data_IF_481064971561
#
_entry.id   IF_481064971561
#
_cell.length_a   1.000
_cell.length_b   1.000
_cell.length_c   1.000
_cell.angle_alpha   90.00
_cell.angle_beta   90.00
_cell.angle_gamma   90.00
#
_symmetry.space_group_name_H-M   'P 1'
#
loop_
_entity.id
_entity.type
_entity.pdbx_description
1 polymer ?
#
# COMPACT_ATOMS: atom_id res chain seq x y z
N UNK A 1 -14.02 -9.66 -8.38
CA UNK A 1 -12.83 -9.13 -8.06
C UNK A 1 -12.01 -10.00 -6.97
N UNK A 2 -10.78 -11.05 -7.90
CA UNK A 2 -10.06 -11.80 -6.68
C UNK A 2 -9.68 -11.53 -5.56
N UNK A 3 -9.47 -11.56 -4.83
CA UNK A 3 -8.85 -11.07 -3.29
C UNK A 3 -7.51 -12.17 -2.50
N UNK A 4 -6.49 -11.57 -2.67
CA UNK A 4 -5.44 -11.85 -1.91
C UNK A 4 -5.79 -12.13 -0.07
N UNK A 5 -5.72 -13.36 -0.28
CA UNK A 5 -6.17 -13.32 2.14
C UNK A 5 -4.82 -13.19 2.41
N UNK A 6 -4.88 -12.20 3.75
CA UNK A 6 -3.89 -12.12 4.35
C UNK A 6 -4.88 -11.76 5.90
N UNK A 7 -3.76 -11.81 6.49
CA UNK A 7 -4.04 -12.08 8.31
C UNK A 7 -3.60 -10.58 9.23
N UNK A 8 -3.66 -10.26 10.08
CA UNK A 8 -3.68 -9.20 10.67
C UNK A 8 -1.98 -9.47 11.13
N UNK A 9 -1.35 -10.89 11.66
CA UNK A 9 -0.07 -10.99 11.82
C UNK A 9 0.78 -11.37 11.11
N UNK A 10 0.81 -10.93 9.86
CA UNK A 10 1.28 -11.49 8.66
C UNK A 10 2.45 -10.00 8.66
N UNK A 11 3.60 -10.12 8.14
CA UNK A 11 4.26 -8.82 7.16
C UNK A 11 3.43 -8.44 6.41
N UNK A 12 3.42 -7.32 6.23
CA UNK A 12 2.63 -6.09 4.81
C UNK A 12 3.48 -6.09 3.86
N UNK A 13 4.89 -5.92 4.02
CA UNK A 13 5.83 -6.41 2.65
C UNK A 13 5.60 -8.21 1.99
N UNK A 14 5.60 -8.97 2.61
CA UNK A 14 5.20 -10.57 2.28
C UNK A 14 3.65 -10.61 1.82
N UNK A 15 2.75 -9.98 2.45
CA UNK A 15 1.61 -10.12 1.81
C UNK A 15 1.36 -9.05 0.18
N UNK A 16 2.21 -8.17 0.12
CA UNK A 16 2.00 -7.71 -0.82
C UNK A 16 3.41 -8.11 -1.87
N UNK A 17 4.14 -8.88 -2.08
CA UNK A 17 4.95 -9.23 -2.53
C UNK A 17 4.50 -10.68 -3.26
N UNK A 18 3.47 -11.44 -2.33
CA UNK A 18 3.31 -12.95 -2.78
C UNK A 18 1.84 -12.39 -3.28
N UNK A 19 0.85 -11.63 -3.10
CA UNK A 19 0.27 -11.24 -3.86
C UNK A 19 0.30 -10.41 -5.52
N UNK A 20 1.24 -9.91 -5.67
CA UNK A 20 1.91 -9.38 -7.20
C UNK A 20 2.36 -10.93 -7.46
N UNK A 21 2.81 -11.55 -7.07
CA UNK A 21 3.43 -12.80 -7.85
C UNK A 21 2.07 -13.77 -7.84
N UNK A 22 1.19 -13.74 -6.59
CA UNK A 22 0.05 -14.64 -7.35
C UNK A 22 -0.84 -13.66 -8.60
N UNK A 23 -0.68 -12.85 -8.64
CA UNK A 23 -1.74 -12.02 -9.91
C UNK A 23 -0.87 -11.89 -11.05
N UNK A 24 0.73 -12.08 -10.76
CA UNK A 24 1.21 -12.86 -12.33
C UNK A 24 0.77 -14.12 -12.73
N UNK A 25 0.64 -15.02 -11.87
CA UNK A 25 0.46 -16.21 -12.24
C UNK A 25 -0.74 -16.83 -12.49
N UNK A 26 -1.82 -15.91 -12.04
CA UNK A 26 -3.18 -15.85 -12.64
C UNK A 26 -3.58 -14.62 -13.94
N UNK A 27 -2.22 -14.07 -14.47
CA UNK A 27 -2.79 -13.42 -15.64
C UNK A 27 -2.96 -12.01 -15.64
N UNK A 28 -3.15 -11.47 -14.51
CA UNK A 28 -3.46 -10.33 -13.67
C UNK A 28 -3.17 -9.15 -14.83
N UNK A 29 -3.84 -8.42 -15.53
CA UNK A 29 -3.03 -6.78 -15.96
C UNK A 29 -3.04 -6.25 -14.71
N UNK A 30 -3.56 -5.80 -13.48
CA UNK A 30 -3.51 -5.09 -12.24
C UNK A 30 -3.65 -5.26 -11.55
N UNK A 31 -3.28 -4.90 -9.97
CA UNK A 31 -3.10 -5.41 -8.97
C UNK A 31 -3.21 -4.23 -8.14
N UNK A 32 -4.37 -4.23 -7.07
CA UNK A 32 -4.43 -3.43 -6.48
C UNK A 32 -3.91 -3.95 -4.90
N UNK A 33 -3.27 -2.55 -4.35
CA UNK A 33 -2.71 -2.99 -3.00
C UNK A 33 -3.23 -1.74 -2.18
N UNK A 34 -3.85 -2.28 -1.13
CA UNK A 34 -4.47 -1.12 -0.19
C UNK A 34 -3.83 -1.46 1.28
N UNK A 35 -3.21 -0.42 1.48
CA UNK A 35 -2.43 -0.32 3.01
C UNK A 35 -3.07 0.37 3.85
N UNK A 36 -3.01 -0.05 5.12
CA UNK A 36 -3.82 0.25 6.09
C UNK A 36 -2.91 2.30 5.94
N UNK A 37 -4.46 2.99 6.89
CA UNK A 37 -4.33 4.52 6.77
C UNK A 37 -2.94 4.62 7.99
N UNK A 38 -2.20 5.60 7.48
CA UNK A 38 -1.02 5.93 8.37
C UNK A 38 -1.06 7.49 8.21
N UNK A 39 -0.65 7.80 9.83
CA UNK A 39 -0.60 9.52 9.80
C UNK A 39 0.49 9.94 9.83
N UNK A 40 0.55 10.89 9.22
CA UNK A 40 2.00 11.38 8.61
C UNK A 40 2.82 12.24 9.78
N UNK A 41 2.54 11.93 10.92
CA UNK A 41 2.77 13.13 11.90
C UNK A 41 4.22 12.36 11.97
N UNK A 42 4.87 10.45 11.97
CA UNK A 42 5.11 10.24 12.42
C UNK A 42 6.76 9.55 11.25
N UNK A 43 7.77 10.15 11.54
CA UNK A 43 8.65 9.93 10.25
C UNK A 43 9.49 8.37 10.23
N UNK A 44 9.14 7.90 11.95
CA UNK A 44 9.57 6.56 11.44
C UNK A 44 8.51 5.55 10.23
N UNK A 45 7.47 5.93 10.60
CA UNK A 45 6.48 5.21 9.55
C UNK A 45 6.49 5.25 8.19
N UNK A 46 6.85 6.66 7.87
CA UNK A 46 7.47 6.94 6.17
C UNK A 46 8.46 6.18 5.97
N UNK A 47 9.59 6.55 6.58
CA UNK A 47 10.87 5.07 6.02
C UNK A 47 10.51 3.66 6.09
N UNK A 48 9.42 3.36 7.12
CA UNK A 48 9.17 1.79 7.00
C UNK A 48 8.17 2.03 5.44
N UNK A 49 7.37 3.23 5.15
CA UNK A 49 6.67 3.26 3.75
C UNK A 49 7.41 3.14 2.78
N UNK A 50 8.79 4.33 2.70
CA UNK A 50 9.44 3.94 1.40
C UNK A 50 10.37 2.71 1.53
N UNK A 51 10.59 1.79 2.56
CA UNK A 51 11.46 0.52 2.37
C UNK A 51 9.96 -0.68 1.78
N UNK A 52 8.63 -0.55 2.19
CA UNK A 52 7.73 -1.20 1.34
C UNK A 52 7.31 -1.27 -0.11
N UNK A 53 7.73 0.39 -0.51
CA UNK A 53 7.13 0.36 -1.65
C UNK A 53 8.47 0.19 -2.50
N UNK A 54 10.15 -0.01 -2.18
CA UNK A 54 11.18 0.09 -2.56
C UNK A 54 10.80 -1.34 -2.76
N UNK A 55 10.53 -2.53 -1.93
CA UNK A 55 10.10 -4.32 -1.81
C UNK A 55 9.31 -4.19 -3.01
N UNK A 56 7.87 -3.73 -3.20
CA UNK A 56 7.32 -4.04 -4.22
C UNK A 56 7.30 -3.34 -5.36
N UNK A 57 7.72 -2.30 -6.06
CA UNK A 57 7.85 -1.79 -6.98
C UNK A 57 7.00 -1.12 -7.75
N UNK A 58 5.75 -0.39 -6.93
CA UNK A 58 4.35 -0.18 -7.71
C UNK A 58 4.79 0.69 -8.69
N UNK A 59 4.26 0.63 -9.68
CA UNK A 59 4.29 1.30 -10.99
C UNK A 59 3.32 2.76 -10.69
N UNK A 60 2.30 3.08 -9.90
CA UNK A 60 1.27 3.56 -9.27
C UNK A 60 1.14 4.27 -7.84
N UNK A 61 1.25 5.24 -7.48
CA UNK A 61 0.79 5.62 -5.56
C UNK A 61 -0.05 6.57 -5.57
N UNK A 62 -1.19 6.32 -5.07
CA UNK A 62 -2.57 6.85 -5.06
C UNK A 62 -2.67 7.24 -3.29
N UNK A 63 -2.72 8.73 -3.19
CA UNK A 63 -2.71 9.42 -2.14
C UNK A 63 -4.65 9.20 -1.96
N UNK A 64 -4.77 9.17 -1.10
CA UNK A 64 -6.30 9.32 -0.29
C UNK A 64 -6.92 9.85 0.43
N UNK A 65 -7.38 11.19 0.11
CA UNK A 65 -7.83 11.88 1.44
C UNK A 65 -9.28 12.18 1.29
N UNK A 66 -9.63 12.74 2.45
CA UNK A 66 -11.11 13.13 3.19
C UNK A 66 -11.49 14.04 2.43
N UNK A 67 -12.29 14.57 1.89
CA UNK A 67 -12.77 15.78 1.42
C UNK A 67 -13.11 16.68 2.50
N UNK A 68 -13.18 16.44 3.76
CA UNK A 68 -13.37 17.17 4.91
C UNK A 68 -11.81 17.87 5.25
N UNK A 69 -10.98 17.20 4.85
CA UNK A 69 -9.58 17.55 5.68
C UNK A 69 -9.16 18.88 5.25
N UNK A 70 -10.08 19.49 4.45
CA UNK A 70 -9.58 21.28 4.06
C UNK A 70 -8.08 21.69 3.55
N UNK A 71 -7.95 22.87 4.20
CA UNK A 71 -6.50 23.25 4.11
C UNK A 71 -5.46 22.29 4.12
N UNK A 72 -5.68 21.20 4.80
CA UNK A 72 -4.62 20.68 5.95
C UNK A 72 -4.37 19.41 5.04
N UNK A 73 -5.07 18.92 3.89
CA UNK A 73 -4.45 18.22 2.80
C UNK A 73 -3.21 18.65 1.95
N UNK A 74 -3.23 19.75 2.15
CA UNK A 74 -2.25 20.51 1.06
C UNK A 74 -0.94 20.37 2.02
N UNK A 75 -0.46 20.13 2.93
CA UNK A 75 0.23 20.13 4.33
C UNK A 75 1.20 18.55 4.28
N UNK A 76 0.10 17.51 3.80
CA UNK A 76 0.64 16.72 4.18
C UNK A 76 1.68 15.92 2.63
#
# INVERSE_FOLDING_TARGET
>A
MPVFASFADMNPVDIAMNAVAQGEADVQEVVILDTGGRVHIEENLMEEFATFQAAVSSHEILFVADACTGQDAVRV
#
